data_IF_432464377724
#
_entry.id   IF_432464377724
#
_cell.length_a   1.000
_cell.length_b   1.000
_cell.length_c   1.000
_cell.angle_alpha   90.00
_cell.angle_beta   90.00
_cell.angle_gamma   90.00
#
_symmetry.space_group_name_H-M   'P 1'
#
loop_
_entity.id
_entity.type
_entity.pdbx_description
1 polymer ?
#
# COMPACT_ATOMS: atom_id res chain seq x y z
N UNK A 1 -1.07 11.74 4.87
CA UNK A 1 -0.23 11.11 4.81
C UNK A 1 -0.68 9.37 4.90
N UNK A 2 0.26 8.36 4.59
CA UNK A 2 -0.23 7.13 3.98
C UNK A 2 0.47 5.96 4.71
N UNK A 3 -0.72 5.25 4.97
CA UNK A 3 -0.58 3.70 5.66
C UNK A 3 -0.33 2.58 4.95
N UNK A 4 0.47 1.95 4.88
CA UNK A 4 0.52 0.98 4.04
C UNK A 4 1.40 -0.70 5.45
N UNK A 5 0.46 -1.73 4.37
CA UNK A 5 0.68 -2.72 5.05
C UNK A 5 1.79 -3.90 4.07
N UNK A 6 2.38 -4.03 4.62
CA UNK A 6 3.58 -5.40 3.58
C UNK A 6 3.47 -6.87 4.27
N UNK A 7 3.12 -7.29 3.26
CA UNK A 7 2.69 -8.54 3.38
C UNK A 7 3.40 -9.54 2.50
N UNK A 8 4.52 -10.52 3.11
CA UNK A 8 4.59 -11.74 2.19
C UNK A 8 4.04 -13.05 1.60
N UNK A 9 3.38 -13.10 0.51
CA UNK A 9 3.03 -14.03 -0.30
C UNK A 9 3.58 -15.29 -1.09
N UNK A 10 3.87 -16.02 0.06
CA UNK A 10 5.16 -17.18 -1.07
C UNK A 10 6.58 -15.99 -1.22
N UNK A 11 6.83 -16.43 -2.45
CA UNK A 11 8.47 -15.68 -2.18
C UNK A 11 7.77 -14.14 -3.35
N UNK A 12 6.96 -13.44 -2.79
CA UNK A 12 6.93 -12.65 -3.17
C UNK A 12 6.12 -11.47 -2.21
N UNK A 13 6.47 -9.79 -2.07
CA UNK A 13 5.85 -9.08 -1.25
C UNK A 13 4.66 -8.35 -1.78
N UNK A 14 3.26 -8.29 -1.31
CA UNK A 14 2.30 -7.46 -1.87
C UNK A 14 1.99 -6.02 -0.44
N UNK A 15 2.58 -5.35 -1.14
CA UNK A 15 1.91 -3.92 -0.33
C UNK A 15 0.94 -3.44 -0.45
N UNK A 16 -0.27 -2.81 0.74
CA UNK A 16 -1.07 -2.25 0.38
C UNK A 16 -1.74 -1.09 1.10
N UNK A 17 -1.76 0.06 0.23
CA UNK A 17 -2.59 1.71 1.14
C UNK A 17 -3.60 1.47 1.45
N UNK A 18 -3.43 1.96 2.83
CA UNK A 18 -4.75 1.85 3.88
C UNK A 18 -5.87 2.65 3.05
N UNK A 19 -5.00 3.95 3.22
CA UNK A 19 -6.48 5.64 2.80
C UNK A 19 -7.09 5.12 1.42
N UNK A 20 -6.13 4.66 0.78
CA UNK A 20 -6.20 4.99 -0.68
C UNK A 20 -6.46 3.44 -1.02
N UNK A 21 -7.19 2.60 -1.78
CA UNK A 21 -7.14 1.34 -2.03
C UNK A 21 -6.28 1.18 -3.42
N UNK A 22 -5.16 0.93 -3.11
CA UNK A 22 -4.17 0.73 -3.98
C UNK A 22 -2.98 -0.06 -3.46
N UNK A 23 -2.60 -1.33 -4.62
CA UNK A 23 -1.65 -2.13 -3.73
C UNK A 23 -0.51 -2.33 -5.12
N UNK A 24 0.09 -2.87 -4.54
CA UNK A 24 1.61 -3.62 -5.28
C UNK A 24 2.05 -4.68 -5.29
N UNK A 25 3.26 -5.29 -5.53
CA UNK A 25 3.54 -6.33 -5.94
C UNK A 25 5.01 -6.68 -6.36
N UNK A 26 5.87 -7.18 -5.70
CA UNK A 26 7.07 -7.26 -5.89
C UNK A 26 8.04 -8.57 -5.25
N UNK A 27 9.05 -8.67 -6.13
CA UNK A 27 9.87 -9.55 -5.25
C UNK A 27 10.90 -9.63 -3.62
N UNK A 28 10.71 -8.02 -3.59
CA UNK A 28 11.08 -7.41 -2.66
C UNK A 28 9.98 -6.50 -1.86
N UNK A 29 10.01 -6.49 -0.45
CA UNK A 29 8.92 -5.31 0.02
C UNK A 29 9.55 -3.90 -0.43
N UNK A 30 10.69 -3.90 -0.46
CA UNK A 30 11.02 -2.32 -1.29
C UNK A 30 10.62 -1.66 -2.86
N UNK A 31 10.85 -3.11 -3.46
CA UNK A 31 10.49 -3.01 -4.74
C UNK A 31 8.91 -3.08 -4.94
N UNK A 32 7.68 -3.61 -4.07
CA UNK A 32 6.96 -3.26 -4.26
C UNK A 32 6.40 -2.09 -3.71
N UNK A 33 7.30 -1.65 -2.81
CA UNK A 33 7.13 -0.02 -2.14
C UNK A 33 7.17 0.82 -3.64
N UNK A 34 8.28 0.40 -4.28
CA UNK A 34 8.45 1.55 -5.54
C UNK A 34 7.84 1.89 -6.46
N UNK A 35 6.90 0.76 -6.57
CA UNK A 35 5.97 0.26 -7.96
C UNK A 35 4.51 0.56 -7.35
N UNK A 36 4.06 1.38 -6.25
CA UNK A 36 3.30 1.32 -5.38
C UNK A 36 3.09 2.88 -5.32
N UNK A 37 4.50 3.56 -5.21
CA UNK A 37 5.03 5.02 -5.35
C UNK A 37 4.45 5.36 -6.68
N UNK A 38 5.10 4.90 -7.40
CA UNK A 38 5.11 5.49 -9.07
C UNK A 38 3.34 5.56 -9.28
N UNK A 39 2.73 4.14 -8.63
CA UNK A 39 1.29 4.62 -9.58
C UNK A 39 0.72 5.93 -8.44
N UNK A 40 1.09 6.25 -7.47
CA UNK A 40 0.66 7.18 -6.73
C UNK A 40 0.94 8.53 -7.24
N UNK A 41 2.45 8.13 -7.81
CA UNK A 41 3.04 9.76 -8.61
C UNK A 41 2.17 9.72 -9.95
N UNK A 42 1.93 8.70 -10.07
CA UNK A 42 1.46 8.87 -12.23
C UNK A 42 -0.11 8.95 -11.86
N UNK A 43 -0.98 8.83 -10.40
CA UNK A 43 -2.29 9.51 -10.22
C UNK A 43 -2.25 10.64 -10.02
N UNK A 44 -0.79 11.52 -9.40
CA UNK A 44 -0.98 12.84 -9.17
C UNK A 44 -0.97 13.37 -10.17
N UNK A 45 -0.32 12.93 -11.44
CA UNK A 45 -0.50 13.51 -12.75
C UNK A 45 -1.41 13.75 -13.50
N UNK A 46 -2.14 12.72 -13.26
CA UNK A 46 -3.69 12.89 -13.94
C UNK A 46 -4.31 14.02 -13.33
N UNK A 47 -4.38 13.89 -11.62
CA UNK A 47 -5.15 14.90 -11.18
C UNK A 47 -4.91 16.02 -11.27
N UNK A 48 -3.43 16.91 -11.37
CA UNK A 48 -2.90 17.92 -12.12
C UNK A 48 -3.46 18.27 -13.67
N UNK A 49 -4.08 17.32 -14.34
CA UNK A 49 -4.59 17.90 -15.44
C UNK A 49 -5.88 17.49 -15.95
N UNK A 50 -6.95 16.24 -15.09
CA UNK A 50 -8.03 16.30 -15.01
C UNK A 50 -8.86 16.39 -13.44
N UNK A 51 -9.77 17.24 -14.20
CA UNK A 51 -10.57 18.02 -12.57
C UNK A 51 -11.84 16.35 -12.39
N UNK A 52 -12.10 15.72 -13.07
CA UNK A 52 -13.07 14.43 -13.20
C UNK A 52 -12.90 13.54 -12.96
N UNK A 53 -11.34 13.01 -12.01
CA UNK A 53 -11.39 11.98 -11.35
C UNK A 53 -11.88 11.45 -10.65
N UNK A 54 -12.11 10.42 -10.13
CA UNK A 54 -12.88 9.82 -9.22
C UNK A 54 -11.98 9.34 -8.15
N UNK A 55 -12.55 9.65 -6.75
CA UNK A 55 -11.47 9.53 -5.57
C UNK A 55 -11.58 7.89 -5.35
N UNK A 56 -10.46 7.20 -5.16
CA UNK A 56 -10.18 5.70 -5.05
C UNK A 56 -10.83 5.90 -3.64
N UNK A 57 -11.59 4.83 -3.26
CA UNK A 57 -12.10 4.33 -1.57
C UNK A 57 -10.60 3.94 -0.63
N UNK A 58 -11.12 3.70 0.22
CA UNK A 58 -10.16 3.54 1.63
C UNK A 58 -10.24 1.85 1.14
N UNK A 59 -8.94 1.28 1.95
CA UNK A 59 -8.95 -0.58 1.56
C UNK A 59 -10.48 -1.17 2.75
N UNK A 60 -10.54 -2.08 2.50
CA UNK A 60 -11.04 -2.44 3.34
C UNK A 60 -10.96 -3.03 4.69
N UNK A 61 -11.98 -2.65 6.02
CA UNK A 61 -11.62 -2.47 7.28
C UNK A 61 -10.67 -3.39 7.79
N UNK A 62 -10.35 -4.43 7.09
CA UNK A 62 -9.88 -6.05 7.91
C UNK A 62 -8.27 -5.06 7.67
N UNK A 63 -7.87 -4.78 6.77
CA UNK A 63 -6.94 -3.82 6.50
C UNK A 63 -6.20 -3.05 7.28
N UNK A 64 -7.15 -2.39 7.95
CA UNK A 64 -6.65 -1.77 9.24
C UNK A 64 -6.74 -2.47 10.54
N UNK A 65 -7.23 -3.47 10.55
CA UNK A 65 -7.59 -4.11 11.81
C UNK A 65 -5.98 -5.19 11.69
N UNK A 66 -5.62 -5.85 10.22
CA UNK A 66 -4.28 -6.40 10.27
C UNK A 66 -2.97 -5.46 10.42
N UNK A 67 -3.43 -4.10 10.36
CA UNK A 67 -2.14 -3.04 10.43
C UNK A 67 -2.09 -2.57 12.05
N UNK A 68 -2.91 -2.60 12.62
CA UNK A 68 -3.28 -2.57 14.00
C UNK A 68 -2.51 -4.11 14.91
N UNK A 69 -2.27 -5.04 14.02
CA UNK A 69 -2.01 -6.09 14.56
C UNK A 69 -0.32 -6.45 13.96
N UNK A 70 0.27 -5.80 13.15
CA UNK A 70 1.25 -5.78 12.20
C UNK A 70 2.84 -5.23 13.27
N UNK A 71 3.49 -5.17 12.65
CA UNK A 71 4.53 -4.88 13.11
C UNK A 71 5.25 -3.50 12.29
N UNK A 72 5.15 -2.64 13.04
CA UNK A 72 5.47 -1.10 12.45
C UNK A 72 7.15 -1.43 11.90
N UNK A 73 7.58 -0.86 10.99
CA UNK A 73 8.92 -1.07 10.44
C UNK A 73 9.45 0.07 10.64
N UNK A 74 8.85 1.70 10.58
CA UNK A 74 9.44 2.92 10.49
C UNK A 74 8.25 3.96 9.08
N UNK A 75 9.11 4.76 8.55
CA UNK A 75 8.11 5.92 7.41
C UNK A 75 9.68 5.90 6.45
N UNK A 76 9.16 5.45 5.06
CA UNK A 76 9.72 5.12 3.83
C UNK A 76 9.38 6.20 2.92
N UNK A 77 10.04 6.41 1.81
CA UNK A 77 9.32 7.28 0.61
C UNK A 77 8.41 6.35 0.18
N UNK A 78 7.48 7.42 -0.89
CA UNK A 78 6.18 6.84 -1.37
C UNK A 78 5.98 7.22 -2.59
N UNK A 79 7.03 7.03 -3.61
CA UNK A 79 6.92 7.76 -4.68
C UNK A 79 7.87 9.20 -4.35
N UNK A 80 7.30 10.54 -4.89
CA UNK A 80 8.26 11.45 -5.51
C UNK A 80 8.35 12.49 -4.15
N UNK A 81 7.06 12.65 -3.40
CA UNK A 81 6.75 13.74 -2.68
C UNK A 81 5.40 13.09 -1.47
N UNK A 82 5.66 11.76 -1.35
CA UNK A 82 4.75 11.18 -0.22
C UNK A 82 6.06 10.62 0.54
N UNK A 83 5.43 10.22 2.27
CA UNK A 83 6.17 9.08 2.89
C UNK A 83 4.93 8.25 2.93
N UNK A 84 5.35 7.24 3.54
CA UNK A 84 4.41 6.33 4.00
C UNK A 84 5.06 5.53 5.25
N UNK A 85 4.12 5.34 6.62
CA UNK A 85 4.07 4.57 7.76
C UNK A 85 3.94 2.80 7.20
N UNK A 86 5.10 2.33 7.26
CA UNK A 86 5.15 0.85 6.70
C UNK A 86 5.25 -0.19 7.82
N UNK A 87 3.87 -0.74 7.94
CA UNK A 87 3.47 -2.07 8.77
C UNK A 87 3.75 -3.56 7.88
N UNK A 88 4.09 -4.26 8.75
CA UNK A 88 4.79 -5.79 7.94
C UNK A 88 3.67 -6.73 9.51
N UNK A 89 2.90 -7.06 8.77
CA UNK A 89 1.69 -7.66 8.66
C UNK A 89 1.52 -9.34 8.02
N UNK A 90 0.25 -9.78 8.11
CA UNK A 90 -0.12 -10.97 7.72
C UNK A 90 -1.70 -10.35 6.94
N UNK A 91 -1.36 -10.96 5.59
CA UNK A 91 -2.97 -10.39 4.69
C UNK A 91 -4.10 -11.40 5.06
N UNK A 92 -5.34 -10.19 5.03
CA UNK A 92 -6.18 -11.17 6.01
C UNK A 92 -7.00 -11.78 5.11
N UNK A 93 -6.87 -11.79 3.97
CA UNK A 93 -7.21 -12.49 3.02
C UNK A 93 -6.37 -13.90 2.96
N UNK A 94 -5.33 -14.31 3.23
CA UNK A 94 -4.34 -14.71 3.62
C UNK A 94 -4.62 -16.21 4.50
N UNK A 95 -5.09 -15.24 5.60
CA UNK A 95 -5.93 -16.22 6.49
C UNK A 95 -7.28 -17.03 6.08
N UNK A 96 -7.89 -17.20 5.47
CA UNK A 96 -8.70 -18.25 4.59
C UNK A 96 -8.12 -19.25 3.72
N UNK A 97 -7.21 -19.58 3.74
CA UNK A 97 -6.77 -20.69 2.59
C UNK A 97 -5.96 -21.45 3.96
N UNK A 98 -6.39 -21.64 4.89
CA UNK A 98 -6.09 -22.67 5.84
C UNK A 98 -6.94 -23.96 5.93
#
# INVERSE_FOLDING_TARGET
MVSVLACREGSSWVVQAIEQDVASQGASMLGALADLGRMFDARDAILAIETNVAPVPRAPAEYEQAVSQGHYVGVLPLGAVRVAHVYIGISPFEQRSS
#
